data_IF_594499290989
#
_entry.id   IF_594499290989
#
_cell.length_a   1.000
_cell.length_b   1.000
_cell.length_c   1.000
_cell.angle_alpha   90.00
_cell.angle_beta   90.00
_cell.angle_gamma   90.00
#
_symmetry.space_group_name_H-M   'P 1'
#
loop_
_entity.id
_entity.type
_entity.pdbx_description
1 polymer ?
#
# COMPACT_ATOMS: atom_id res chain seq x y z
N UNK A 1 21.68 -19.97 -5.30
CA UNK A 1 21.14 -18.93 -4.20
C UNK A 1 21.90 -19.13 -2.70
N UNK A 2 21.98 -18.25 -2.33
CA UNK A 2 22.55 -17.99 -0.36
C UNK A 2 21.47 -17.99 0.52
N UNK A 3 21.03 -18.46 1.35
CA UNK A 3 20.46 -18.66 2.96
C UNK A 3 19.22 -17.11 2.78
N UNK A 4 20.18 -16.12 2.58
CA UNK A 4 20.03 -14.95 2.66
C UNK A 4 19.01 -14.12 1.67
N UNK A 5 19.15 -15.09 0.51
CA UNK A 5 18.26 -14.32 -0.82
C UNK A 5 17.28 -15.35 -1.01
N UNK A 6 16.97 -16.82 -0.23
CA UNK A 6 15.84 -17.25 0.27
C UNK A 6 14.91 -16.65 1.35
N UNK A 7 15.64 -16.26 2.46
CA UNK A 7 15.18 -15.39 3.78
C UNK A 7 14.17 -13.88 3.10
N UNK A 8 15.05 -13.19 2.29
CA UNK A 8 14.40 -12.24 1.36
C UNK A 8 13.93 -12.61 0.63
N UNK A 9 13.56 -13.64 -0.26
CA UNK A 9 12.44 -13.70 -1.24
C UNK A 9 11.15 -14.41 -0.34
N UNK A 10 11.07 -15.04 0.91
CA UNK A 10 10.38 -15.59 1.36
C UNK A 10 9.22 -14.15 2.08
N UNK A 11 10.05 -13.30 2.75
CA UNK A 11 9.16 -11.83 3.34
C UNK A 11 8.71 -11.40 2.25
N UNK A 12 9.26 -10.93 1.09
CA UNK A 12 8.97 -10.41 0.22
C UNK A 12 7.78 -10.86 -0.15
N UNK A 13 7.61 -12.49 -1.02
CA UNK A 13 6.52 -12.83 -1.37
C UNK A 13 5.20 -13.16 -0.12
N UNK A 14 5.42 -13.30 0.90
CA UNK A 14 4.46 -13.47 2.37
C UNK A 14 3.85 -12.00 2.32
N UNK A 15 4.90 -11.17 2.36
CA UNK A 15 4.45 -9.48 2.69
C UNK A 15 3.99 -9.13 1.51
N UNK A 16 4.20 -9.07 0.34
CA UNK A 16 3.77 -8.62 -1.02
C UNK A 16 1.95 -9.22 -1.53
N UNK A 17 2.03 -10.52 -0.84
CA UNK A 17 0.38 -11.06 -0.79
C UNK A 17 -0.34 -10.26 0.14
N UNK A 18 -0.01 -10.16 1.38
CA UNK A 18 -1.14 -9.55 1.68
C UNK A 18 -1.21 -8.66 1.98
N UNK A 19 -0.40 -7.71 1.79
CA UNK A 19 -0.17 -6.10 1.28
C UNK A 19 -1.03 -5.65 0.36
N UNK A 20 -0.95 -6.49 -1.38
CA UNK A 20 -1.58 -6.66 -2.05
C UNK A 20 -2.87 -6.87 -2.29
N UNK A 21 -2.98 -8.43 -1.58
CA UNK A 21 -4.03 -8.87 -1.44
C UNK A 21 -5.26 -8.14 -0.68
N UNK A 22 -4.72 -7.23 0.71
CA UNK A 22 -5.33 -7.15 1.60
C UNK A 22 -6.17 -5.72 0.83
N UNK A 23 -4.95 -5.26 0.47
CA UNK A 23 -5.42 -3.18 -0.65
C UNK A 23 -6.56 -3.65 -1.46
N UNK A 24 -6.40 -4.56 -2.49
CA UNK A 24 -7.23 -5.30 -3.35
C UNK A 24 -8.63 -5.12 -3.10
N UNK A 25 -8.46 -6.32 -1.78
CA UNK A 25 -9.58 -6.40 -1.10
C UNK A 25 -10.53 -5.01 -0.79
N UNK A 26 -9.69 -4.35 -0.23
CA UNK A 26 -10.52 -3.08 0.71
C UNK A 26 -10.90 -2.10 -0.38
N UNK A 27 -10.16 -1.86 -1.16
CA UNK A 27 -10.31 -0.96 -2.64
C UNK A 27 -11.91 -1.28 -3.88
N UNK A 28 -11.56 -2.94 -4.07
CA UNK A 28 -12.96 -3.31 -4.90
C UNK A 28 -13.78 -3.95 -4.42
N UNK A 29 -13.96 -4.65 -2.84
CA UNK A 29 -15.30 -5.20 -1.89
C UNK A 29 -15.38 -4.39 -1.02
N UNK A 30 -14.34 -4.60 -0.52
CA UNK A 30 -15.01 -3.88 1.37
C UNK A 30 -15.30 -2.72 1.37
N UNK A 31 -14.96 -1.50 0.50
CA UNK A 31 -15.25 0.12 0.32
C UNK A 31 -16.29 0.18 -0.74
N UNK A 32 -16.64 -0.94 -1.52
CA UNK A 32 -17.75 -0.35 -2.45
C UNK A 32 -18.93 -1.13 -2.01
N UNK A 33 -18.59 -2.54 -1.24
CA UNK A 33 -19.61 -3.04 -0.13
C UNK A 33 -20.49 -2.03 0.76
N UNK A 34 -19.76 -1.36 1.47
CA UNK A 34 -19.86 -0.95 3.24
C UNK A 34 -20.49 0.26 2.53
N UNK A 35 -20.38 1.14 1.04
CA UNK A 35 -21.03 2.33 0.75
C UNK A 35 -22.88 1.70 0.41
N UNK A 36 -22.78 0.51 0.18
CA UNK A 36 -24.11 -0.41 -0.58
C UNK A 36 -25.02 -0.29 0.31
N UNK A 37 -24.06 -1.06 1.97
CA UNK A 37 -25.19 -1.01 3.48
C UNK A 37 -25.41 0.75 4.20
N UNK A 38 -24.70 1.83 3.39
CA UNK A 38 -24.73 2.62 4.15
C UNK A 38 -24.28 2.75 5.58
N UNK A 39 -24.81 3.69 6.54
CA UNK A 39 -24.06 3.87 7.91
C UNK A 39 -23.57 2.73 8.85
N UNK A 40 -23.85 1.56 8.60
CA UNK A 40 -23.59 -0.09 9.19
C UNK A 40 -22.88 -0.40 8.62
N UNK A 41 -22.52 -0.29 6.70
CA UNK A 41 -21.29 -0.62 6.46
C UNK A 41 -20.15 0.29 6.68
N UNK A 42 -20.03 1.82 6.84
CA UNK A 42 -19.17 2.71 7.28
C UNK A 42 -18.70 2.59 8.80
N UNK A 43 -19.66 2.40 9.14
CA UNK A 43 -19.16 1.45 11.10
C UNK A 43 -18.25 0.44 10.91
N UNK A 44 -18.32 -0.31 9.55
CA UNK A 44 -17.92 -1.70 10.45
C UNK A 44 -16.29 -1.78 9.63
N UNK A 45 -16.71 -0.43 8.53
CA UNK A 45 -14.96 -0.03 8.20
C UNK A 45 -14.51 0.85 8.93
N UNK A 46 -14.93 1.67 9.66
CA UNK A 46 -14.58 2.22 10.53
C UNK A 46 -13.44 1.85 11.87
N UNK A 47 -14.81 0.65 12.46
CA UNK A 47 -13.98 -0.62 13.65
C UNK A 47 -13.05 -1.48 13.25
N UNK A 48 -12.73 -2.01 11.95
CA UNK A 48 -11.89 -2.70 10.82
C UNK A 48 -10.08 -2.11 10.87
N UNK A 49 -10.61 -0.16 10.73
CA UNK A 49 -9.62 0.56 10.59
C UNK A 49 -9.15 0.89 11.53
N UNK A 50 -9.64 1.36 12.94
CA UNK A 50 -9.26 1.92 13.90
C UNK A 50 -9.08 0.53 15.37
N UNK A 51 -10.15 -0.72 15.27
CA UNK A 51 -10.01 -1.37 16.79
C UNK A 51 -9.54 -2.62 16.05
N UNK A 52 -9.31 -3.07 14.48
CA UNK A 52 -8.68 -4.19 14.41
C UNK A 52 -6.88 -3.58 14.10
N UNK A 53 -6.33 -4.83 13.87
CA UNK A 53 -4.62 -5.01 13.26
C UNK A 53 -4.65 -4.99 12.08
N UNK A 54 -5.77 -4.33 11.54
CA UNK A 54 -5.67 -4.34 9.76
C UNK A 54 -4.48 -3.32 9.47
N UNK A 55 -5.00 -2.12 9.80
CA UNK A 55 -3.96 -0.81 9.40
C UNK A 55 -2.18 -1.60 9.68
N UNK A 56 -2.15 -1.48 11.13
CA UNK A 56 -0.53 -1.63 11.40
C UNK A 56 -0.05 -2.88 11.14
N UNK A 57 -0.79 -4.36 10.60
CA UNK A 57 -0.14 -5.15 9.82
C UNK A 57 -0.07 -4.74 8.21
N UNK A 58 -1.18 -4.15 7.49
CA UNK A 58 -0.99 -3.24 6.32
C UNK A 58 0.38 -2.59 6.25
N UNK A 59 1.08 -1.76 7.18
CA UNK A 59 2.13 -1.50 7.55
C UNK A 59 3.45 -1.77 7.82
N UNK A 60 3.43 -3.25 8.49
CA UNK A 60 4.52 -3.81 8.63
C UNK A 60 4.69 -4.38 7.53
N UNK A 61 3.53 -5.44 6.75
CA UNK A 61 3.79 -6.04 5.09
C UNK A 61 4.55 -5.17 4.31
N UNK A 62 3.64 -4.11 4.32
CA UNK A 62 4.51 -2.60 3.20
C UNK A 62 5.43 -2.30 3.14
N UNK A 63 6.15 -2.07 4.67
CA UNK A 63 8.00 -2.07 4.94
C UNK A 63 8.62 -3.37 4.98
N UNK A 64 8.07 -4.74 5.13
CA UNK A 64 9.03 -5.50 5.07
C UNK A 64 9.14 -5.98 3.38
N UNK A 65 8.26 -5.91 2.45
CA UNK A 65 7.75 -6.08 1.00
C UNK A 65 9.14 -5.26 0.27
N UNK A 66 8.93 -4.15 0.83
CA UNK A 66 9.61 -2.87 0.11
C UNK A 66 11.38 -3.11 0.40
N UNK A 67 11.63 -3.11 1.70
CA UNK A 67 12.85 -3.62 2.30
C UNK A 67 13.73 -4.43 1.63
N UNK A 68 12.70 -5.72 1.62
CA UNK A 68 13.55 -7.02 1.07
C UNK A 68 13.67 -7.23 -0.48
N UNK A 69 12.52 -6.43 -1.36
CA UNK A 69 12.58 -6.51 -2.64
C UNK A 69 13.85 -5.26 -3.01
N UNK A 70 14.48 -4.15 -2.50
CA UNK A 70 15.09 -3.46 -2.83
C UNK A 70 16.54 -4.08 -2.46
N UNK A 71 16.77 -4.85 -1.17
CA UNK A 71 18.05 -5.95 -0.93
C UNK A 71 18.07 -7.04 -1.86
N UNK A 72 17.33 -7.66 -2.43
CA UNK A 72 17.28 -8.49 -3.15
C UNK A 72 17.19 -7.88 -4.32
N UNK A 73 16.65 -6.62 -4.98
CA UNK A 73 17.64 -5.37 -5.99
C UNK A 73 18.39 -5.40 -6.49
N UNK A 74 19.53 -4.67 -4.88
CA UNK A 74 21.00 -4.92 -5.03
C UNK A 74 21.84 -5.70 -5.13
N UNK A 75 20.96 -7.14 -4.42
CA UNK A 75 21.94 -8.10 -4.86
C UNK A 75 22.03 -8.22 -6.05
N UNK A 76 21.23 -8.42 -6.63
CA UNK A 76 21.40 -9.51 -8.14
C UNK A 76 21.67 -8.43 -9.26
N UNK A 77 21.58 -7.09 -8.76
CA UNK A 77 22.08 -5.94 -9.70
C UNK A 77 23.39 -6.01 -9.78
N UNK A 78 24.12 -6.77 -8.58
CA UNK A 78 25.79 -6.51 -8.13
C UNK A 78 25.90 -5.23 -7.62
N UNK A 79 25.01 -4.31 -6.88
CA UNK A 79 25.52 -3.35 -6.92
C UNK A 79 25.13 -2.34 -7.37
N UNK A 80 23.89 -2.15 -8.24
CA UNK A 80 23.35 -1.18 -9.13
C UNK A 80 23.92 -1.29 -10.39
N UNK A 81 24.62 -1.88 -11.03
CA UNK A 81 25.62 -2.63 -12.49
C UNK A 81 24.48 -1.73 -13.35
N UNK A 82 24.45 -1.21 -14.04
CA UNK A 82 24.14 -0.42 -15.15
C UNK A 82 23.64 -1.61 -16.50
N UNK A 83 24.72 -2.27 -16.34
CA UNK A 83 24.96 -3.74 -17.68
C UNK A 83 23.78 -4.96 -17.14
N UNK A 84 23.77 -4.98 -15.64
CA UNK A 84 22.74 -6.07 -15.55
C UNK A 84 21.33 -5.12 -15.37
N UNK A 85 21.24 -3.98 -14.80
CA UNK A 85 19.91 -2.99 -15.28
C UNK A 85 19.13 -3.24 -16.62
N UNK A 86 20.38 -2.89 -17.28
CA UNK A 86 19.79 -2.79 -19.19
C UNK A 86 19.74 -4.14 -19.73
N UNK A 87 19.61 -5.37 -19.16
CA UNK A 87 18.97 -6.72 -19.48
C UNK A 87 17.60 -6.51 -19.22
N UNK A 88 16.41 -7.38 -20.14
CA UNK A 88 15.04 -7.38 -19.76
C UNK A 88 14.27 -7.95 -18.94
N UNK A 89 15.15 -8.88 -17.95
CA UNK A 89 14.57 -8.98 -16.38
C UNK A 89 15.05 -7.78 -15.82
N UNK A 90 16.29 -7.28 -15.47
CA UNK A 90 16.26 -5.99 -15.14
C UNK A 90 15.52 -4.99 -15.44
N UNK A 91 15.43 -4.38 -16.57
CA UNK A 91 14.69 -3.43 -16.68
C UNK A 91 13.25 -3.46 -16.41
N UNK A 92 12.55 -5.02 -16.89
CA UNK A 92 11.02 -5.16 -15.81
C UNK A 92 11.03 -5.21 -14.18
N UNK A 93 12.23 -5.75 -13.66
CA UNK A 93 12.36 -5.48 -12.29
C UNK A 93 12.48 -3.80 -11.95
N UNK A 94 13.00 -3.31 -12.42
CA UNK A 94 13.42 -1.77 -11.96
C UNK A 94 12.26 -0.92 -12.38
N UNK A 95 11.51 -1.21 -13.34
CA UNK A 95 10.04 -0.64 -13.40
C UNK A 95 9.18 -1.05 -12.25
N UNK A 96 8.98 -2.51 -12.14
CA UNK A 96 8.21 -3.10 -11.02
C UNK A 96 8.63 -2.41 -9.56
N UNK A 97 9.86 -2.39 -9.53
CA UNK A 97 10.45 -1.59 -8.13
C UNK A 97 10.63 -0.13 -7.80
N UNK A 98 10.24 0.16 -9.15
CA UNK A 98 10.13 1.70 -8.85
C UNK A 98 8.72 2.38 -8.24
N UNK A 99 7.55 1.15 -9.11
CA UNK A 99 6.37 1.52 -9.14
C UNK A 99 6.07 0.65 -7.56
N UNK A 100 6.79 0.13 -6.99
CA UNK A 100 6.16 -0.22 -5.92
C UNK A 100 7.05 0.03 -4.46
N UNK A 101 8.40 1.04 -4.66
CA UNK A 101 8.37 1.85 -4.34
C UNK A 101 7.36 3.32 -4.13
N UNK A 102 7.13 3.65 -5.28
CA UNK A 102 6.35 4.75 -5.16
C UNK A 102 4.75 4.08 -4.75
N UNK A 103 3.97 3.08 -4.30
CA UNK A 103 2.89 2.71 -4.12
C UNK A 103 3.16 2.81 -2.43
N UNK A 104 4.35 2.34 -2.11
CA UNK A 104 4.88 2.35 -0.39
C UNK A 104 4.77 3.63 0.19
N UNK A 105 5.14 4.64 -0.71
CA UNK A 105 5.63 6.36 -0.56
C UNK A 105 4.21 6.89 -1.06
N UNK A 106 2.69 6.48 -1.51
CA UNK A 106 1.68 6.75 -1.47
C UNK A 106 0.92 6.06 -0.16
N UNK A 107 1.73 5.32 0.84
CA UNK A 107 1.06 4.67 1.91
C UNK A 107 1.37 5.64 2.88
N UNK A 108 2.60 6.00 3.44
CA UNK A 108 3.12 6.91 3.82
C UNK A 108 3.02 8.23 3.66
N UNK A 109 2.73 8.90 2.30
CA UNK A 109 3.01 10.30 2.22
C UNK A 109 1.64 11.04 2.28
N UNK A 110 0.78 10.08 1.64
CA UNK A 110 -0.64 10.42 1.81
C UNK A 110 -1.36 9.64 2.70
N UNK A 111 -1.34 8.36 2.75
CA UNK A 111 -2.82 7.51 3.64
C UNK A 111 -2.38 7.52 5.18
N UNK A 112 -0.97 7.79 5.30
CA UNK A 112 -0.63 8.31 7.00
C UNK A 112 -0.94 9.35 8.05
N UNK A 113 -0.67 10.27 6.94
CA UNK A 113 -1.45 12.00 7.40
C UNK A 113 -2.91 12.07 7.36
N UNK A 114 -3.18 11.66 6.21
CA UNK A 114 -4.44 11.46 5.77
C UNK A 114 -5.39 10.87 7.02
N UNK A 115 -4.96 9.95 7.26
CA UNK A 115 -5.48 9.06 8.73
C UNK A 115 -5.44 9.95 9.82
N UNK A 116 -4.13 10.46 9.87
CA UNK A 116 -3.67 10.71 11.21
C UNK A 116 -5.25 11.95 11.52
N UNK A 117 -4.87 12.54 10.44
CA UNK A 117 -5.94 13.97 10.36
C UNK A 117 -7.00 13.55 10.31
N UNK A 118 -7.88 12.65 9.93
CA UNK A 118 -8.97 12.11 10.52
C UNK A 118 -8.88 11.54 11.73
N UNK A 119 -8.10 10.87 12.70
CA UNK A 119 -8.49 10.58 13.87
C UNK A 119 -8.36 11.81 14.65
N UNK A 120 -7.18 12.67 14.51
CA UNK A 120 -7.47 14.14 15.47
C UNK A 120 -8.87 14.61 15.22
N UNK A 121 -9.50 14.85 13.52
CA UNK A 121 -11.08 15.58 13.92
C UNK A 121 -12.20 14.61 14.36
N UNK A 122 -11.71 13.46 14.89
CA UNK A 122 -12.35 12.22 15.44
C UNK A 122 -12.60 12.37 16.84
N UNK A 123 -11.21 13.02 17.00
CA UNK A 123 -10.50 13.44 18.60
C UNK A 123 -11.59 14.72 19.09
N UNK A 124 -11.66 15.82 18.25
CA UNK A 124 -11.99 16.96 18.32
C UNK A 124 -14.24 17.14 18.26
N UNK A 125 -14.66 15.98 17.84
CA UNK A 125 -15.61 15.85 17.90
C UNK A 125 -15.95 15.47 18.58
N UNK A 126 -15.47 14.25 19.80
CA UNK A 126 -15.90 13.87 20.26
C UNK A 126 -17.53 12.43 20.09
N UNK A 127 -18.16 12.64 21.21
CA UNK A 127 -19.55 12.19 20.78
C UNK A 127 -20.73 13.01 19.99
N UNK A 128 -19.61 14.65 19.55
CA UNK A 128 -21.13 15.85 19.00
C UNK A 128 -21.00 14.70 17.41
N UNK A 129 -22.25 15.69 16.87
CA UNK A 129 -22.17 15.69 15.29
C UNK A 129 -21.00 17.09 15.20
N UNK A 130 -20.51 16.55 13.68
CA UNK A 130 -19.41 17.35 13.50
C UNK A 130 -19.94 18.68 12.79
N UNK A 131 -19.15 19.91 13.27
CA UNK A 131 -19.68 21.02 12.86
C UNK A 131 -19.57 20.91 10.62
N UNK A 132 -19.90 21.70 10.11
CA UNK A 132 -20.04 22.35 8.88
C UNK A 132 -18.34 22.41 8.44
N UNK A 133 -17.24 22.77 9.18
CA UNK A 133 -16.45 23.46 9.09
C UNK A 133 -15.63 22.12 8.89
N UNK A 134 -15.62 20.79 10.06
CA UNK A 134 -15.43 19.66 10.19
C UNK A 134 -15.89 18.58 8.91
N UNK A 135 -16.86 19.17 8.42
CA UNK A 135 -17.53 18.25 6.96
C UNK A 135 -16.53 18.33 6.27
N UNK A 136 -16.46 19.37 5.87
CA UNK A 136 -15.61 20.35 4.59
C UNK A 136 -14.13 19.69 5.06
N UNK A 137 -13.62 19.54 6.22
CA UNK A 137 -12.17 19.37 6.47
C UNK A 137 -12.42 17.49 6.13
N UNK A 138 -13.24 16.87 6.43
CA UNK A 138 -13.36 15.79 6.31
C UNK A 138 -13.30 15.01 5.13
N UNK A 139 -14.26 15.83 4.79
CA UNK A 139 -14.45 15.96 2.98
C UNK A 139 -13.31 15.60 2.09
N UNK A 140 -12.30 16.94 2.37
CA UNK A 140 -10.81 17.25 1.36
C UNK A 140 -10.17 15.68 1.74
N UNK A 141 -9.68 15.37 3.37
CA UNK A 141 -9.26 14.34 3.36
C UNK A 141 -10.05 13.06 2.86
N UNK A 142 -10.67 12.92 2.79
CA UNK A 142 -11.52 11.69 2.04
C UNK A 142 -11.10 11.46 0.51
N UNK A 143 -11.43 12.83 0.05
CA UNK A 143 -11.06 13.50 -1.38
C UNK A 143 -9.77 12.62 -1.93
N UNK A 144 -8.87 13.03 -0.74
CA UNK A 144 -6.92 12.43 -0.95
C UNK A 144 -6.74 11.25 -0.67
N UNK A 145 -7.21 10.57 0.59
CA UNK A 145 -7.30 9.09 0.59
C UNK A 145 -8.04 8.34 -1.00
N UNK A 146 -9.05 9.19 -1.65
CA UNK A 146 -9.51 8.69 -2.68
C UNK A 146 -8.26 8.38 -3.86
N UNK A 147 -7.84 9.45 -4.05
CA UNK A 147 -6.80 9.86 -4.98
C UNK A 147 -5.55 8.90 -4.84
N UNK A 148 -4.99 8.71 -3.40
CA UNK A 148 -4.04 8.18 -3.06
C UNK A 148 -4.03 6.49 -3.20
N UNK A 149 -5.52 6.17 -2.88
CA UNK A 149 -6.09 4.59 -3.28
C UNK A 149 -5.81 4.35 -4.71
N UNK A 150 -6.00 5.03 -5.31
CA UNK A 150 -6.12 5.23 -6.86
C UNK A 150 -4.55 5.28 -7.72
N UNK A 151 -4.00 6.22 -7.36
CA UNK A 151 -2.97 5.86 -7.43
C UNK A 151 -1.82 4.48 -6.81
N UNK A 152 -2.04 4.33 -5.59
CA UNK A 152 -1.63 2.94 -5.22
C UNK A 152 -1.88 1.74 -5.76
N UNK A 153 -3.20 2.08 -6.39
CA UNK A 153 -3.61 0.76 -6.88
C UNK A 153 -2.80 0.52 -8.33
N UNK A 154 -3.01 1.86 -9.06
CA UNK A 154 -1.79 1.84 -10.36
C UNK A 154 -0.31 0.80 -10.17
N UNK A 155 -0.02 2.02 -9.28
CA UNK A 155 1.36 1.25 -8.85
C UNK A 155 1.44 -0.02 -8.74
N UNK A 156 0.98 -0.66 -7.92
CA UNK A 156 0.64 -1.73 -6.95
C UNK A 156 0.48 -2.96 -8.50
N UNK A 157 -0.67 -2.82 -9.48
CA UNK A 157 -0.85 -3.53 -10.86
C UNK A 157 0.76 -3.40 -11.60
N UNK A 158 1.44 -2.27 -11.85
CA UNK A 158 2.33 -2.04 -12.40
C UNK A 158 3.76 -3.32 -11.74
N UNK A 159 3.90 -2.86 -10.16
CA UNK A 159 4.88 -3.93 -9.43
C UNK A 159 4.51 -5.38 -10.08
N UNK A 160 3.05 -5.76 -9.82
CA UNK A 160 2.65 -7.11 -10.11
C UNK A 160 3.21 -7.38 -11.55
N UNK A 161 2.81 -6.60 -12.60
CA UNK A 161 3.27 -6.86 -13.99
C UNK A 161 4.94 -7.30 -14.03
N UNK A 162 5.63 -6.05 -13.74
CA UNK A 162 7.13 -6.16 -13.67
C UNK A 162 7.46 -7.39 -13.16
N UNK A 163 7.03 -7.82 -11.91
CA UNK A 163 7.47 -8.60 -10.73
C UNK A 163 7.36 -9.93 -12.08
N UNK A 164 6.40 -10.03 -12.25
CA UNK A 164 5.86 -11.62 -13.27
C UNK A 164 6.88 -11.80 -14.46
N UNK A 165 6.68 -10.29 -15.44
CA UNK A 165 7.10 -10.31 -16.62
C UNK A 165 8.41 -10.74 -16.91
N UNK A 166 9.33 -10.40 -15.45
CA UNK A 166 10.67 -10.28 -15.28
C UNK A 166 11.16 -12.22 -15.05
N UNK A 167 10.32 -12.84 -15.03
CA UNK A 167 10.57 -14.40 -15.06
C UNK A 167 10.84 -15.09 -16.04
N UNK A 168 10.05 -14.09 -17.34
CA UNK A 168 10.14 -14.52 -18.71
C UNK A 168 10.83 -14.18 -19.88
N UNK A 169 11.74 -12.87 -19.18
CA UNK A 169 12.25 -11.91 -20.20
C UNK A 169 13.95 -12.35 -19.72
#
# INVERSE_FOLDING_TARGET
MDITMVILRLIHIFGGAYWFGSGMLAVFVVEPFAKTVGAEGERFVGRLLSQSKYSPYMGISAVLTTLSGVLMYWRDSGGLQAAWIATNAGIALTIGGAAGIGAWLVGMLVHAPASARLAAIAKEMGNGAPTPAQIEQIRAVQGKLKQGNAWETVLMVVTLIGMAVARYV
#
